data_IF_164317493654
#
_entry.id   IF_164317493654
#
_cell.length_a   1.000
_cell.length_b   1.000
_cell.length_c   1.000
_cell.angle_alpha   90.00
_cell.angle_beta   90.00
_cell.angle_gamma   90.00
#
_symmetry.space_group_name_H-M   'P 1'
#
loop_
_entity.id
_entity.type
_entity.pdbx_description
1 polymer ?
#
# COMPACT_ATOMS: atom_id res chain seq x y z
N UNK A 1 7.65 8.62 -21.92
CA UNK A 1 7.27 10.23 -22.13
C UNK A 1 7.97 10.96 -23.26
N UNK A 2 9.78 10.67 -22.32
CA UNK A 2 11.16 11.64 -22.73
C UNK A 2 11.28 10.81 -23.75
N UNK A 3 11.47 9.67 -23.77
CA UNK A 3 12.31 8.77 -24.61
C UNK A 3 11.46 9.00 -25.94
N UNK A 4 9.95 9.22 -26.24
CA UNK A 4 9.35 9.15 -27.18
C UNK A 4 8.91 11.32 -27.76
N UNK A 5 9.47 11.91 -26.76
CA UNK A 5 9.36 13.27 -27.33
C UNK A 5 10.84 13.30 -27.42
N UNK A 6 12.26 13.06 -27.46
CA UNK A 6 13.45 13.47 -27.47
C UNK A 6 13.84 12.46 -29.45
N UNK A 7 13.02 11.51 -29.77
CA UNK A 7 12.96 10.52 -30.62
C UNK A 7 13.29 11.62 -31.92
N UNK A 8 12.74 12.54 -31.78
CA UNK A 8 13.02 13.73 -32.97
C UNK A 8 14.40 14.06 -32.81
N UNK A 9 14.93 14.22 -31.54
CA UNK A 9 15.86 14.66 -31.87
C UNK A 9 17.25 14.01 -31.80
N UNK A 10 17.40 12.73 -31.55
CA UNK A 10 18.01 11.04 -31.10
C UNK A 10 17.53 10.28 -31.67
N UNK A 11 18.20 9.65 -32.45
CA UNK A 11 17.48 8.01 -33.01
C UNK A 11 17.35 6.96 -32.19
N UNK A 12 16.66 6.81 -31.79
CA UNK A 12 15.86 6.35 -30.56
C UNK A 12 15.88 6.92 -29.64
N UNK A 13 15.53 8.04 -29.40
CA UNK A 13 15.31 8.58 -28.32
C UNK A 13 16.67 8.62 -27.28
N UNK A 14 16.27 9.31 -26.02
CA UNK A 14 17.72 9.28 -24.14
C UNK A 14 17.18 7.76 -23.99
N UNK A 15 18.10 6.98 -23.92
CA UNK A 15 18.28 6.17 -23.06
C UNK A 15 17.39 6.01 -21.32
N UNK A 16 16.76 5.31 -21.25
CA UNK A 16 15.87 5.16 -19.97
C UNK A 16 17.04 5.53 -18.61
N UNK A 17 18.17 4.59 -18.79
CA UNK A 17 19.34 4.40 -17.63
C UNK A 17 19.75 6.18 -17.44
N UNK A 18 20.06 6.64 -18.51
CA UNK A 18 20.82 7.96 -18.59
C UNK A 18 19.21 9.12 -18.04
N UNK A 19 18.50 8.85 -18.45
CA UNK A 19 17.20 9.47 -18.02
C UNK A 19 16.66 9.51 -16.56
N UNK A 20 16.82 8.24 -15.66
CA UNK A 20 16.41 8.00 -14.61
C UNK A 20 18.00 8.51 -13.89
N UNK A 21 19.10 8.26 -14.04
CA UNK A 21 20.45 9.27 -13.47
C UNK A 21 20.14 10.83 -13.48
N UNK A 22 19.90 11.33 -14.98
CA UNK A 22 19.98 12.82 -14.77
C UNK A 22 18.92 13.46 -14.06
N UNK A 23 17.65 12.96 -14.13
CA UNK A 23 16.36 13.76 -13.46
C UNK A 23 16.82 13.18 -11.70
N UNK A 24 17.24 12.15 -11.26
CA UNK A 24 17.36 12.20 -10.41
C UNK A 24 18.56 13.02 -9.63
N UNK A 25 19.17 13.66 -10.39
CA UNK A 25 20.70 14.47 -9.79
C UNK A 25 19.51 15.61 -8.95
N UNK A 26 19.14 16.12 -9.07
CA UNK A 26 18.60 17.55 -8.28
C UNK A 26 17.60 17.15 -7.05
N UNK A 27 16.58 15.85 -7.50
CA UNK A 27 16.21 15.50 -6.14
C UNK A 27 16.58 14.91 -5.13
N UNK A 28 17.73 13.87 -5.50
CA UNK A 28 18.97 13.34 -4.76
C UNK A 28 19.21 14.87 -3.53
N UNK A 29 20.05 15.98 -4.42
CA UNK A 29 20.69 16.87 -3.71
C UNK A 29 19.74 17.38 -2.70
N UNK A 30 18.58 17.55 -3.02
CA UNK A 30 17.69 17.97 -1.79
C UNK A 30 16.79 17.61 -0.89
N UNK A 31 17.01 15.72 -1.40
CA UNK A 31 17.14 14.77 -0.27
C UNK A 31 17.99 14.86 0.71
N UNK A 32 19.22 14.67 0.20
CA UNK A 32 20.65 15.16 1.00
C UNK A 32 20.59 15.74 2.57
N UNK A 33 19.89 17.07 2.13
CA UNK A 33 19.27 18.20 3.11
C UNK A 33 18.15 17.27 3.95
N UNK A 34 17.50 16.78 3.76
CA UNK A 34 15.97 16.62 4.18
C UNK A 34 16.00 15.45 5.11
N UNK A 35 16.44 14.12 4.68
CA UNK A 35 16.64 12.78 5.02
C UNK A 35 17.81 12.01 5.21
N UNK A 36 18.88 12.83 5.09
CA UNK A 36 20.17 12.37 5.37
C UNK A 36 21.11 11.67 4.88
N UNK A 37 22.54 11.16 5.26
CA UNK A 37 23.54 10.46 4.57
C UNK A 37 22.78 8.95 4.23
N UNK A 38 22.29 8.56 5.34
CA UNK A 38 21.56 6.89 5.72
C UNK A 38 20.39 7.00 4.21
N UNK A 39 19.67 7.58 4.49
CA UNK A 39 18.54 7.26 3.30
C UNK A 39 18.68 7.86 1.88
N UNK A 40 19.80 8.56 1.63
CA UNK A 40 20.42 8.70 0.93
C UNK A 40 21.44 7.78 0.18
N UNK A 41 21.98 7.15 0.97
CA UNK A 41 22.93 5.85 0.37
C UNK A 41 22.74 4.72 0.25
N UNK A 42 20.96 4.40 0.97
CA UNK A 42 20.33 3.55 0.58
C UNK A 42 19.37 3.50 -0.73
N UNK A 43 19.23 4.49 -0.86
CA UNK A 43 18.39 5.22 -2.04
C UNK A 43 19.28 5.00 -3.54
N UNK A 44 20.41 6.07 -3.44
CA UNK A 44 21.67 5.86 -4.77
C UNK A 44 22.05 4.43 -5.16
N UNK A 45 22.26 3.60 -3.92
CA UNK A 45 22.51 2.03 -4.01
C UNK A 45 21.12 1.82 -4.77
N UNK A 46 19.47 1.56 -4.36
CA UNK A 46 18.96 1.15 -5.30
C UNK A 46 18.55 2.01 -6.48
N UNK A 47 18.87 3.05 -6.53
CA UNK A 47 18.48 4.09 -8.23
C UNK A 47 19.78 3.22 -9.16
N UNK A 48 21.36 2.91 -8.39
CA UNK A 48 22.21 2.55 -9.41
C UNK A 48 22.11 0.82 -9.69
N UNK A 49 21.43 0.24 -8.86
CA UNK A 49 20.93 -0.90 -9.04
C UNK A 49 19.79 -1.13 -9.88
N UNK A 50 18.73 -0.04 -10.16
CA UNK A 50 17.31 -0.22 -10.88
C UNK A 50 18.41 0.01 -12.58
N UNK A 51 19.19 1.22 -12.58
CA UNK A 51 19.56 1.99 -13.48
C UNK A 51 20.55 0.59 -14.37
N UNK A 52 21.77 -0.26 -13.32
CA UNK A 52 22.34 -1.20 -14.28
C UNK A 52 21.54 -2.15 -14.66
N UNK A 53 19.96 -2.37 -14.02
CA UNK A 53 19.18 -3.40 -14.62
C UNK A 53 18.39 -3.19 -15.94
N UNK A 54 18.00 -2.13 -15.86
CA UNK A 54 17.67 -0.98 -17.09
C UNK A 54 18.67 -1.65 -18.25
N UNK A 55 20.02 -1.41 -18.22
CA UNK A 55 21.13 -1.37 -18.99
C UNK A 55 20.84 -3.09 -19.20
N UNK A 56 20.63 -3.59 -18.22
CA UNK A 56 21.65 -4.88 -18.85
C UNK A 56 20.60 -6.01 -19.28
N UNK A 57 19.52 -5.64 -18.63
CA UNK A 57 17.98 -6.47 -19.38
C UNK A 57 17.50 -5.81 -20.85
N UNK A 58 17.27 -6.41 -22.25
CA UNK A 58 17.22 -6.24 -23.01
C UNK A 58 15.55 -6.32 -23.22
N UNK A 59 14.51 -4.98 -23.58
CA UNK A 59 13.34 -4.69 -23.36
C UNK A 59 12.94 -6.07 -24.54
N UNK A 60 12.58 -7.23 -23.57
CA UNK A 60 12.09 -8.40 -24.64
C UNK A 60 10.37 -8.08 -24.02
N UNK A 61 9.39 -8.41 -25.18
CA UNK A 61 8.19 -7.94 -25.24
C UNK A 61 7.31 -9.68 -24.93
N UNK A 62 7.43 -10.21 -24.16
CA UNK A 62 6.51 -11.22 -23.24
C UNK A 62 5.17 -11.17 -23.35
N UNK A 63 4.54 -9.67 -23.54
CA UNK A 63 3.15 -9.76 -23.72
C UNK A 63 2.64 -9.50 -25.08
N UNK A 64 3.99 -9.57 -25.95
CA UNK A 64 2.79 -9.36 -27.85
C UNK A 64 1.97 -7.99 -27.51
N UNK A 65 1.10 -7.93 -28.40
CA UNK A 65 -0.04 -6.61 -28.61
C UNK A 65 -1.13 -6.80 -26.86
N UNK A 66 -0.94 -7.77 -25.89
CA UNK A 66 -1.39 -7.79 -24.70
C UNK A 66 -1.19 -7.15 -23.56
N UNK A 67 -1.92 -5.45 -23.91
CA UNK A 67 -2.04 -4.96 -22.94
C UNK A 67 -2.13 -4.87 -21.65
N UNK A 68 -3.42 -5.84 -21.13
CA UNK A 68 -3.80 -6.29 -20.26
C UNK A 68 -2.59 -7.10 -19.68
N UNK A 69 -2.29 -8.21 -19.93
CA UNK A 69 -1.57 -9.00 -19.76
C UNK A 69 0.03 -8.11 -18.82
N UNK A 70 0.33 -7.47 -19.59
CA UNK A 70 1.48 -6.39 -19.32
C UNK A 70 1.24 -5.59 -18.22
N UNK A 71 0.04 -5.09 -18.10
CA UNK A 71 -0.55 -4.03 -16.95
C UNK A 71 -0.75 -5.09 -15.57
N UNK A 72 -1.56 -5.93 -15.62
CA UNK A 72 -1.50 -6.72 -14.35
C UNK A 72 -0.33 -7.69 -14.00
N UNK A 73 0.92 -8.45 -14.70
CA UNK A 73 1.99 -8.92 -14.09
C UNK A 73 2.86 -7.83 -13.95
N UNK A 74 3.10 -7.31 -14.75
CA UNK A 74 3.99 -5.67 -14.87
C UNK A 74 3.29 -4.75 -13.49
N UNK A 75 2.26 -4.56 -13.04
CA UNK A 75 1.83 -3.96 -11.88
C UNK A 75 1.82 -4.84 -10.55
N UNK A 76 1.80 -5.56 -10.78
CA UNK A 76 1.94 -6.74 -9.51
C UNK A 76 3.58 -6.74 -9.34
N UNK A 77 4.58 -7.25 -10.44
CA UNK A 77 6.10 -7.28 -9.57
C UNK A 77 6.56 -6.18 -9.46
N UNK A 78 5.91 -4.82 -9.94
CA UNK A 78 6.29 -3.45 -9.86
C UNK A 78 5.92 -3.04 -8.40
N UNK A 79 4.88 -3.28 -8.15
CA UNK A 79 4.13 -3.35 -6.81
C UNK A 79 4.95 -3.71 -5.36
N UNK A 80 5.59 -5.56 -5.84
CA UNK A 80 6.02 -5.73 -4.90
C UNK A 80 7.38 -5.80 -4.70
N UNK A 81 8.28 -5.47 -6.05
CA UNK A 81 9.27 -4.09 -5.80
C UNK A 81 9.74 -2.99 -5.30
N UNK A 82 8.86 -2.36 -5.33
CA UNK A 82 8.33 -0.89 -4.89
C UNK A 82 8.57 -1.14 -3.24
N UNK A 83 7.03 -2.04 -2.45
CA UNK A 83 6.95 -2.23 -1.72
C UNK A 83 8.22 -2.46 -0.67
N UNK A 84 8.97 -3.85 -1.62
CA UNK A 84 10.32 -3.95 -1.08
C UNK A 84 11.64 -3.24 -0.49
N UNK A 85 11.46 -2.13 -1.56
CA UNK A 85 12.33 -1.26 -1.73
C UNK A 85 11.95 0.23 -0.52
N UNK A 86 10.68 0.27 -0.31
CA UNK A 86 10.12 1.11 0.69
C UNK A 86 10.59 0.84 1.98
N UNK A 87 10.04 -0.89 2.55
CA UNK A 87 10.14 -1.64 3.69
C UNK A 87 11.60 -1.43 3.89
N UNK A 88 12.52 -1.23 3.01
CA UNK A 88 14.29 -1.33 3.33
C UNK A 88 14.29 0.50 3.73
N UNK A 89 13.11 1.13 3.79
CA UNK A 89 13.90 2.65 3.87
C UNK A 89 14.24 3.79 3.12
N UNK A 90 14.10 3.08 1.76
CA UNK A 90 14.86 3.53 0.36
C UNK A 90 13.54 4.02 -0.28
N UNK A 91 13.96 4.53 -1.85
CA UNK A 91 13.26 4.94 -2.90
C UNK A 91 14.14 4.33 -3.92
N UNK A 92 13.64 4.30 -5.09
CA UNK A 92 14.20 3.85 -6.44
C UNK A 92 14.86 5.39 -7.14
N UNK A 93 14.39 6.38 -6.21
CA UNK A 93 14.78 7.80 -7.27
C UNK A 93 13.45 7.90 -8.18
N UNK A 94 12.95 9.26 -8.69
CA UNK A 94 12.03 9.69 -9.61
C UNK A 94 11.23 10.01 -8.92
N UNK A 95 9.47 9.56 -8.99
CA UNK A 95 8.34 9.85 -8.48
C UNK A 95 8.17 9.52 -7.13
N UNK A 96 8.84 8.09 -6.81
CA UNK A 96 8.57 7.41 -5.23
C UNK A 96 9.52 8.75 -4.34
N UNK A 97 10.85 8.76 -4.61
CA UNK A 97 11.66 9.96 -3.89
C UNK A 97 11.24 10.92 -4.06
N UNK A 98 10.40 11.99 -4.95
CA UNK A 98 9.35 13.08 -5.06
C UNK A 98 8.14 12.99 -3.61
N UNK A 99 7.67 11.90 -3.88
CA UNK A 99 6.58 11.32 -3.19
C UNK A 99 7.14 11.71 -1.38
N UNK A 100 8.24 10.62 -1.25
CA UNK A 100 8.34 11.02 0.49
C UNK A 100 9.01 12.52 0.55
N UNK A 101 9.50 13.26 -0.03
CA UNK A 101 9.85 14.63 0.26
C UNK A 101 8.60 14.91 0.58
N UNK A 102 7.17 15.13 -0.42
CA UNK A 102 6.25 15.90 -0.19
C UNK A 102 5.61 15.27 1.20
N UNK A 103 5.38 13.81 1.02
CA UNK A 103 5.01 13.27 2.20
C UNK A 103 5.57 13.70 3.59
N UNK A 104 6.82 13.61 3.50
CA UNK A 104 7.81 14.73 5.07
C UNK A 104 7.06 16.08 5.47
N UNK A 105 6.77 16.99 4.77
CA UNK A 105 5.61 18.07 4.91
C UNK A 105 4.15 17.73 5.38
N UNK A 106 3.89 15.97 4.39
CA UNK A 106 2.37 16.34 4.78
C UNK A 106 1.93 15.15 5.48
N UNK A 107 2.59 14.66 6.65
CA UNK A 107 2.31 13.74 7.69
C UNK A 107 1.22 13.04 7.79
N UNK A 108 0.14 13.16 7.47
CA UNK A 108 -1.46 12.49 7.22
C UNK A 108 -1.62 11.20 6.50
N UNK A 109 -0.39 11.46 4.73
CA UNK A 109 -0.82 10.24 3.50
C UNK A 109 -0.21 9.59 3.92
N UNK A 110 0.38 8.94 3.47
CA UNK A 110 1.06 7.67 2.97
C UNK A 110 1.90 8.08 1.93
N UNK A 111 3.44 7.35 1.98
CA UNK A 111 4.18 7.64 0.61
C UNK A 111 3.56 7.23 -0.51
N UNK A 112 2.88 5.82 -0.86
CA UNK A 112 2.00 5.62 -1.86
C UNK A 112 0.58 6.52 -1.90
N UNK A 113 0.17 6.46 -0.78
CA UNK A 113 -1.16 7.89 -1.48
C UNK A 113 -0.49 8.78 -2.21
N UNK A 114 0.67 9.58 -1.89
CA UNK A 114 1.37 10.74 -2.38
C UNK A 114 1.84 10.21 -4.05
N UNK A 115 2.45 9.15 -4.29
CA UNK A 115 2.48 8.35 -5.31
C UNK A 115 1.48 8.29 -6.48
N UNK A 116 0.10 7.99 -5.70
CA UNK A 116 -0.85 8.04 -6.67
C UNK A 116 -1.60 9.21 -7.21
N UNK A 117 -1.43 9.99 -6.59
CA UNK A 117 -0.96 11.58 -6.92
C UNK A 117 -0.77 11.90 -7.77
N UNK A 118 0.79 11.78 -7.99
CA UNK A 118 1.58 12.05 -8.99
C UNK A 118 1.70 11.03 -10.19
N UNK A 119 1.19 9.67 -10.09
CA UNK A 119 1.42 9.18 -10.91
C UNK A 119 -0.29 9.09 -11.92
N UNK A 120 -1.23 9.72 -11.13
CA UNK A 120 -2.43 10.22 -12.18
C UNK A 120 -1.81 11.36 -12.82
N UNK A 121 -1.43 12.62 -12.43
CA UNK A 121 -0.89 13.93 -12.91
C UNK A 121 -0.18 13.17 -14.19
N UNK A 122 1.21 12.17 -14.19
CA UNK A 122 1.56 11.82 -15.27
C UNK A 122 0.71 10.39 -16.28
N UNK A 123 -0.26 10.21 -15.71
CA UNK A 123 -1.05 9.19 -16.36
C UNK A 123 -1.85 10.39 -17.75
N UNK A 124 -2.26 11.45 -16.75
CA UNK A 124 -2.99 12.72 -17.60
C UNK A 124 -1.75 13.24 -19.05
N UNK A 125 -0.55 13.08 -18.76
CA UNK A 125 0.11 13.77 -19.41
C UNK A 125 0.35 12.65 -20.84
N UNK A 126 0.51 11.45 -20.23
CA UNK A 126 0.60 10.16 -20.88
C UNK A 126 -0.79 10.24 -22.21
N UNK A 127 -1.56 11.03 -21.56
CA UNK A 127 -2.65 10.17 -22.96
C UNK A 127 -2.49 11.35 -23.91
N UNK A 128 -1.99 12.55 -23.98
CA UNK A 128 -1.89 13.31 -24.85
C UNK A 128 -0.18 12.76 -25.93
N UNK A 129 0.39 11.97 -25.15
CA UNK A 129 1.77 11.30 -26.11
C UNK A 129 1.10 9.74 -26.54
N UNK A 130 0.62 8.82 -25.55
CA UNK A 130 0.47 7.88 -26.09
C UNK A 130 -1.19 7.36 -26.71
N UNK A 131 -2.02 8.47 -26.53
CA UNK A 131 -3.30 8.29 -27.14
C UNK A 131 -4.28 7.54 -25.39
N UNK A 132 -5.15 7.28 -25.89
CA UNK A 132 -6.30 6.64 -24.81
C UNK A 132 -6.27 5.10 -24.09
N UNK A 133 -5.82 4.05 -25.09
CA UNK A 133 -6.05 2.97 -25.31
C UNK A 133 -4.84 2.80 -24.15
N UNK A 134 -3.42 3.12 -24.24
CA UNK A 134 -2.24 2.70 -23.72
C UNK A 134 -2.31 3.42 -21.75
N UNK A 135 -3.26 4.51 -22.32
CA UNK A 135 -3.38 5.31 -21.19
C UNK A 135 -4.12 4.87 -20.13
N UNK A 136 -4.98 3.85 -20.64
CA UNK A 136 -5.96 2.74 -19.63
C UNK A 136 -5.36 1.92 -19.01
N UNK A 137 -4.50 1.26 -19.63
CA UNK A 137 -3.52 0.48 -19.29
C UNK A 137 -2.84 0.53 -18.12
N UNK A 138 -2.22 1.81 -18.39
CA UNK A 138 -1.17 2.17 -17.39
C UNK A 138 -2.15 2.89 -15.95
N UNK A 139 -3.64 3.01 -15.92
CA UNK A 139 -4.72 3.13 -14.61
C UNK A 139 -4.38 1.87 -14.23
N UNK A 140 -4.64 0.59 -15.07
CA UNK A 140 -5.14 -0.40 -14.53
C UNK A 140 -3.27 -1.20 -13.52
N UNK A 141 -2.66 -0.96 -13.98
CA UNK A 141 -1.68 -1.23 -13.89
C UNK A 141 -0.87 -0.28 -12.30
N UNK A 142 -0.93 0.94 -12.32
CA UNK A 142 -1.33 1.68 -11.41
C UNK A 142 -1.80 1.57 -10.46
N UNK A 143 -3.05 1.16 -10.31
CA UNK A 143 -4.23 0.28 -9.02
C UNK A 143 -3.71 -1.19 -8.80
N UNK A 144 -3.05 -2.02 -9.76
CA UNK A 144 -2.76 -3.17 -9.12
C UNK A 144 -1.27 -3.20 -7.95
N UNK A 145 -0.73 -2.27 -8.80
CA UNK A 145 0.48 -2.26 -8.18
C UNK A 145 0.35 -1.48 -6.74
N UNK A 146 -0.03 -0.32 -6.72
CA UNK A 146 -0.83 0.72 -5.45
C UNK A 146 -0.93 -0.71 -4.71
N UNK A 147 -2.53 -1.42 -5.19
CA UNK A 147 -2.87 -2.23 -4.00
C UNK A 147 -2.18 -3.66 -3.60
N UNK A 148 -0.75 -4.34 -4.44
CA UNK A 148 0.20 -4.97 -3.88
C UNK A 148 0.72 -4.46 -3.08
N UNK A 149 1.68 -3.23 -3.17
CA UNK A 149 2.27 -1.77 -2.54
C UNK A 149 1.96 -2.11 -0.91
N UNK A 150 0.73 -1.89 -0.93
CA UNK A 150 -0.13 -1.53 0.23
C UNK A 150 0.00 -2.78 0.93
N UNK A 151 -0.42 -3.65 0.61
CA UNK A 151 -0.63 -5.10 1.17
C UNK A 151 0.65 -5.41 1.50
N UNK A 152 1.69 -5.55 1.03
CA UNK A 152 3.19 -5.72 1.28
C UNK A 152 3.81 -4.60 2.17
N UNK A 153 3.30 -3.18 2.42
CA UNK A 153 3.56 -2.58 3.50
C UNK A 153 2.87 -2.42 4.98
N UNK A 154 1.75 -2.58 4.66
CA UNK A 154 0.96 -2.73 5.90
C UNK A 154 1.28 -3.89 6.70
N UNK A 155 1.50 -5.37 5.88
CA UNK A 155 1.34 -6.69 5.88
C UNK A 155 -0.14 -6.54 5.54
N UNK A 156 -0.25 -8.11 5.99
CA UNK A 156 -1.61 -8.94 5.68
C UNK A 156 -2.54 -8.62 6.69
N UNK A 157 -2.67 -7.37 7.57
CA UNK A 157 -3.33 -7.23 9.04
C UNK A 157 -4.33 -8.10 8.89
N UNK A 158 -4.81 -9.15 9.12
CA UNK A 158 -5.94 -10.18 9.60
C UNK A 158 -6.78 -10.02 10.85
N UNK A 159 -6.34 -9.40 11.68
CA UNK A 159 -6.94 -8.83 12.93
C UNK A 159 -7.94 -7.90 12.91
N UNK A 160 -9.03 -7.96 13.85
CA UNK A 160 -10.24 -7.60 14.29
C UNK A 160 -10.58 -7.08 15.23
N UNK A 161 -10.70 -5.94 15.97
CA UNK A 161 -11.26 -5.75 17.28
C UNK A 161 -12.46 -6.43 17.37
N UNK A 162 -13.52 -6.82 18.45
CA UNK A 162 -14.81 -6.87 18.34
C UNK A 162 -14.99 -6.33 19.65
N UNK A 163 -15.99 -5.29 19.74
CA UNK A 163 -16.16 -4.81 20.94
C UNK A 163 -17.81 -5.52 21.11
N UNK A 164 -18.19 -6.12 22.11
CA UNK A 164 -19.57 -6.75 22.40
C UNK A 164 -20.18 -6.49 23.60
N UNK A 165 -21.20 -6.16 23.75
CA UNK A 165 -22.30 -5.61 24.36
C UNK A 165 -23.30 -6.65 24.61
N UNK A 166 -23.28 -7.38 25.54
CA UNK A 166 -24.17 -8.20 26.37
C UNK A 166 -24.63 -8.44 27.16
N UNK A 167 -25.51 -8.77 27.92
CA UNK A 167 -26.02 -9.00 29.13
C UNK A 167 -25.47 -10.48 29.60
N UNK A 168 -25.22 -11.43 28.75
CA UNK A 168 -24.42 -12.87 29.27
C UNK A 168 -23.38 -12.01 29.05
N UNK A 169 -22.77 -11.44 29.32
CA UNK A 169 -20.76 -11.16 29.04
C UNK A 169 -19.93 -12.65 29.68
N UNK A 170 -20.40 -13.12 30.33
CA UNK A 170 -19.33 -14.14 31.01
C UNK A 170 -19.50 -15.36 30.55
N UNK A 171 -20.81 -15.93 29.80
CA UNK A 171 -21.01 -16.91 29.19
C UNK A 171 -20.40 -16.98 27.94
N UNK A 172 -20.71 -15.52 27.06
CA UNK A 172 -19.78 -15.28 25.84
C UNK A 172 -18.51 -15.25 25.96
N UNK A 173 -17.79 -14.36 27.15
CA UNK A 173 -16.75 -15.05 27.14
C UNK A 173 -15.83 -16.15 27.11
N UNK A 174 -16.49 -16.70 27.82
CA UNK A 174 -16.16 -18.53 28.12
C UNK A 174 -15.79 -18.98 26.62
N UNK A 175 -17.24 -18.72 26.06
CA UNK A 175 -17.52 -19.51 24.79
C UNK A 175 -16.14 -19.05 24.11
N UNK A 176 -16.19 -17.60 23.91
CA UNK A 176 -14.92 -17.23 23.13
C UNK A 176 -13.33 -17.31 23.40
N UNK A 177 -13.26 -17.86 24.76
CA UNK A 177 -11.66 -18.25 24.69
C UNK A 177 -12.11 -19.80 24.29
N UNK A 178 -12.63 -20.45 25.20
CA UNK A 178 -13.04 -21.81 24.20
C UNK A 178 -12.92 -22.66 23.02
N UNK A 179 -13.34 -21.73 22.05
CA UNK A 179 -13.60 -22.20 20.63
C UNK A 179 -12.84 -21.71 19.95
N UNK A 180 -12.21 -20.15 20.19
CA UNK A 180 -11.12 -19.72 19.61
C UNK A 180 -9.99 -19.50 19.64
N UNK A 181 -9.31 -20.04 21.26
CA UNK A 181 -8.02 -19.85 21.72
C UNK A 181 -7.76 -18.62 21.83
N UNK A 182 -8.88 -17.53 22.03
CA UNK A 182 -8.50 -15.88 22.19
C UNK A 182 -8.22 -15.40 23.45
N UNK A 183 -7.67 -14.50 24.29
CA UNK A 183 -8.39 -14.17 25.35
C UNK A 183 -9.01 -12.78 24.70
N UNK A 184 -9.87 -12.46 26.05
CA UNK A 184 -11.36 -11.78 25.81
C UNK A 184 -11.29 -10.89 27.14
N UNK A 185 -11.13 -9.36 26.96
CA UNK A 185 -11.21 -8.40 28.19
C UNK A 185 -12.08 -8.26 28.34
N UNK A 186 -12.77 -7.75 29.53
CA UNK A 186 -13.93 -7.49 29.87
C UNK A 186 -13.83 -5.90 30.36
N UNK A 187 -14.41 -4.74 29.74
CA UNK A 187 -14.18 -3.06 29.77
C UNK A 187 -15.35 -2.90 30.35
N UNK A 188 -15.23 -2.65 31.75
CA UNK A 188 -16.05 -1.75 32.73
C UNK A 188 -17.16 -0.41 32.09
N UNK A 189 -18.45 -0.78 31.54
CA UNK A 189 -19.26 0.23 31.49
C UNK A 189 -20.43 1.19 32.06
N UNK A 190 -21.24 1.82 31.61
CA UNK A 190 -22.26 2.33 31.93
C UNK A 190 -23.01 2.52 30.99
N UNK A 191 -24.46 2.12 30.77
CA UNK A 191 -25.46 2.37 29.92
C UNK A 191 -25.86 3.84 30.56
N UNK A 192 -25.61 4.81 29.42
CA UNK A 192 -26.14 6.62 29.58
C UNK A 192 -27.64 6.57 29.78
N UNK A 193 -28.47 5.75 29.26
CA UNK A 193 -29.82 5.33 29.66
C UNK A 193 -30.74 5.11 30.47
N UNK A 194 -29.77 3.84 30.52
CA UNK A 194 -30.32 3.07 31.89
C UNK A 194 -29.61 3.22 32.90
N UNK A 195 -28.45 3.55 33.03
CA UNK A 195 -27.42 3.88 34.04
C UNK A 195 -27.11 2.45 34.70
N UNK A 196 -27.43 1.47 33.79
CA UNK A 196 -26.83 0.08 34.83
C UNK A 196 -25.37 -0.15 34.25
N UNK A 197 -25.08 -0.39 35.13
CA UNK A 197 -23.51 -1.03 35.00
C UNK A 197 -23.17 -1.90 33.72
N UNK A 198 -22.57 -2.54 32.94
CA UNK A 198 -22.30 -3.29 32.00
C UNK A 198 -20.62 -3.81 31.42
N UNK A 199 -20.75 -4.96 31.57
CA UNK A 199 -19.39 -5.04 30.81
C UNK A 199 -19.40 -5.45 29.30
N UNK A 200 -18.31 -4.55 28.63
CA UNK A 200 -18.25 -4.53 27.12
C UNK A 200 -17.02 -5.80 27.02
N UNK A 201 -17.25 -6.95 25.95
CA UNK A 201 -16.04 -7.68 25.90
C UNK A 201 -15.29 -6.97 24.78
N UNK A 202 -13.95 -7.08 24.87
CA UNK A 202 -13.32 -6.61 23.95
C UNK A 202 -12.01 -7.79 23.42
N UNK A 203 -12.49 -8.37 22.44
CA UNK A 203 -11.71 -9.40 22.01
C UNK A 203 -11.07 -8.61 20.71
N UNK A 204 -9.45 -9.70 20.19
CA UNK A 204 -9.14 -9.43 18.58
C UNK A 204 -8.48 -10.77 18.38
N UNK A 205 -9.22 -10.54 17.24
CA UNK A 205 -9.53 -12.00 16.54
C UNK A 205 -9.10 -11.74 14.50
N UNK A 206 -8.56 -13.00 14.61
CA UNK A 206 -8.64 -12.91 12.87
C UNK A 206 -9.51 -12.42 12.09
N UNK A 207 -9.47 -11.79 10.74
CA UNK A 207 -10.48 -11.90 9.73
C UNK A 207 -11.46 -13.10 9.40
N UNK A 208 -11.15 -14.35 9.78
CA UNK A 208 -11.61 -15.67 9.57
C UNK A 208 -12.11 -16.43 10.85
N UNK A 209 -11.76 -15.89 11.55
CA UNK A 209 -12.44 -15.99 13.18
C UNK A 209 -13.61 -15.34 13.32
N UNK A 210 -13.70 -13.97 12.44
CA UNK A 210 -14.86 -12.74 13.47
C UNK A 210 -15.97 -13.68 12.89
N UNK A 211 -16.37 -14.04 11.52
CA UNK A 211 -17.43 -15.25 11.29
C UNK A 211 -17.79 -15.94 12.60
N UNK A 212 -17.36 -16.69 12.91
CA UNK A 212 -17.54 -17.88 14.40
C UNK A 212 -17.55 -16.92 15.35
N UNK A 213 -16.85 -16.08 15.81
CA UNK A 213 -17.50 -15.10 16.79
C UNK A 213 -18.55 -14.54 16.46
N UNK A 214 -19.46 -14.19 15.69
CA UNK A 214 -20.66 -13.58 15.81
C UNK A 214 -21.59 -14.61 15.67
N UNK A 215 -21.10 -16.20 15.08
CA UNK A 215 -22.19 -17.07 15.56
C UNK A 215 -21.88 -17.47 17.07
N UNK A 216 -20.98 -17.52 17.77
CA UNK A 216 -20.84 -17.73 18.93
C UNK A 216 -21.74 -16.89 20.11
N UNK A 217 -21.44 -15.28 19.78
CA UNK A 217 -22.37 -14.10 20.23
C UNK A 217 -23.94 -14.26 20.20
N UNK A 218 -23.83 -14.40 18.67
CA UNK A 218 -25.49 -14.57 18.52
C UNK A 218 -26.09 -15.77 19.43
N UNK A 219 -25.58 -16.94 19.40
CA UNK A 219 -26.09 -18.45 20.27
C UNK A 219 -26.37 -17.89 21.52
N UNK A 220 -25.24 -17.19 21.91
CA UNK A 220 -25.39 -17.11 23.42
C UNK A 220 -26.40 -16.31 23.43
N UNK A 221 -26.35 -14.94 22.90
CA UNK A 221 -26.97 -13.59 23.06
C UNK A 221 -27.51 -13.39 21.85
N UNK A 222 -28.87 -13.31 21.12
CA UNK A 222 -29.56 -13.34 19.90
C UNK A 222 -29.51 -11.32 19.73
N UNK A 223 -29.94 -10.87 20.88
CA UNK A 223 -29.59 -9.74 20.84
C UNK A 223 -28.15 -8.39 21.56
N UNK A 224 -27.55 -9.48 21.81
CA UNK A 224 -26.10 -8.73 21.36
C UNK A 224 -25.61 -7.41 20.44
N UNK A 225 -24.72 -6.32 20.95
CA UNK A 225 -24.41 -5.74 19.74
C UNK A 225 -23.01 -6.09 19.59
N UNK A 226 -22.44 -6.17 18.25
CA UNK A 226 -21.46 -6.40 17.81
C UNK A 226 -21.00 -5.56 17.33
N UNK A 227 -19.53 -4.42 17.48
CA UNK A 227 -18.88 -3.34 16.80
C UNK A 227 -17.44 -4.27 16.53
N UNK A 228 -16.95 -3.69 15.08
CA UNK A 228 -15.88 -4.53 14.35
C UNK A 228 -15.40 -3.13 14.04
N UNK A 229 -13.74 -3.55 14.87
CA UNK A 229 -12.93 -1.72 13.84
C UNK A 229 -12.10 -2.59 13.45
N UNK A 230 -10.81 -2.34 12.75
CA UNK A 230 -9.80 -2.62 13.00
C UNK A 230 -8.61 -2.04 13.81
N UNK A 231 -7.98 -2.60 14.53
CA UNK A 231 -7.19 -2.50 15.67
C UNK A 231 -6.24 -1.06 15.13
#
# INVERSE_FOLDING_TARGET
>A
IIRNLTEALLPGGIPLWLTNIVLNIPIFLYSYIRFGKNYIGKTGFATILLSVWLYLIPVIDMSGDDYMLAALFGGAFTGIGMALVLKAGATTGGTDMVAAIIQSHMRHYTVVQVMQVLDAAIVILGLYVFGLRPTLYAVVSIFVSTKISDAFLEGFKTSKAAFIITNRYEEVAERLMDELDRGVTGLHAQGMYTEEKKCVLYCVVSRKEIVRAKEIVNDVDSLSLIHISEP
#
